data_IF_831797551567
#
_entry.id   IF_831797551567
#
_cell.length_a   1.000
_cell.length_b   1.000
_cell.length_c   1.000
_cell.angle_alpha   90.00
_cell.angle_beta   90.00
_cell.angle_gamma   90.00
#
_symmetry.space_group_name_H-M   'P 1'
#
loop_
_entity.id
_entity.type
_entity.pdbx_description
1 polymer ?
#
# COMPACT_ATOMS: atom_id res chain seq x y z
N UNK A 1 3.66 16.59 6.60
CA UNK A 1 2.16 15.63 7.28
C UNK A 1 2.64 16.57 8.83
N UNK A 2 1.10 16.29 9.50
CA UNK A 2 1.28 16.53 10.29
C UNK A 2 1.32 15.26 11.52
N UNK A 3 1.65 15.84 13.27
CA UNK A 3 2.10 14.78 14.00
C UNK A 3 1.42 13.45 14.20
N UNK A 4 0.20 13.96 14.33
CA UNK A 4 -1.07 12.94 14.55
C UNK A 4 -0.60 11.18 13.54
N UNK A 5 -0.57 11.96 11.97
CA UNK A 5 -0.14 10.26 11.39
C UNK A 5 1.22 10.29 11.43
N UNK A 6 2.13 10.76 11.71
CA UNK A 6 3.56 10.73 11.43
C UNK A 6 4.21 9.92 12.82
N UNK A 7 4.60 8.38 12.26
CA UNK A 7 5.28 7.53 12.73
C UNK A 7 6.42 8.15 13.06
N UNK A 8 7.46 7.55 14.36
CA UNK A 8 8.57 8.41 14.83
C UNK A 8 9.54 7.75 13.73
N UNK A 9 10.01 6.52 13.54
CA UNK A 9 10.76 5.64 12.45
C UNK A 9 10.79 6.84 10.68
N UNK A 10 9.36 6.65 10.47
CA UNK A 10 9.22 7.68 9.14
C UNK A 10 9.47 9.15 9.21
N UNK A 11 8.48 9.52 10.43
CA UNK A 11 9.01 10.84 10.38
C UNK A 11 10.57 11.39 10.55
N UNK A 12 11.29 10.41 11.09
CA UNK A 12 12.90 11.11 11.22
C UNK A 12 13.24 10.78 10.03
N UNK A 13 13.43 10.13 8.96
CA UNK A 13 13.66 10.42 7.34
C UNK A 13 13.37 11.76 6.66
N UNK A 14 11.88 12.10 6.99
CA UNK A 14 11.97 13.27 6.38
C UNK A 14 12.02 14.79 7.39
N UNK A 15 12.45 14.62 8.23
CA UNK A 15 13.60 15.86 9.16
C UNK A 15 13.88 16.62 8.41
N UNK A 16 14.42 18.00 8.38
CA UNK A 16 15.18 18.73 8.37
C UNK A 16 16.52 18.18 8.17
N UNK A 17 17.05 18.07 9.34
CA UNK A 17 18.34 17.28 9.71
C UNK A 17 18.23 16.03 9.11
N UNK A 18 18.15 15.31 8.77
CA UNK A 18 18.02 13.90 8.07
C UNK A 18 18.02 14.28 6.65
N UNK A 19 17.48 15.28 5.93
CA UNK A 19 17.87 16.02 4.57
C UNK A 19 19.04 16.60 4.45
N UNK A 20 19.53 17.36 5.27
CA UNK A 20 20.74 18.01 5.15
C UNK A 20 22.17 16.69 5.61
N UNK A 21 21.56 15.69 6.45
CA UNK A 21 22.65 14.60 6.60
C UNK A 21 23.22 14.24 5.38
N UNK A 22 21.81 13.50 3.90
CA UNK A 22 21.88 13.26 3.20
C UNK A 22 22.59 14.04 2.28
N UNK A 23 22.34 15.48 2.50
CA UNK A 23 23.00 16.16 1.20
C UNK A 23 24.39 15.79 1.16
N UNK A 24 25.05 15.95 2.96
CA UNK A 24 26.41 15.63 3.27
C UNK A 24 26.78 14.31 2.89
N UNK A 25 25.81 13.24 3.10
CA UNK A 25 26.17 12.09 2.62
C UNK A 25 26.75 11.91 1.07
N UNK A 26 26.29 12.39 0.45
CA UNK A 26 26.47 12.82 -1.08
C UNK A 26 27.77 13.47 -1.07
N UNK A 27 28.00 14.61 -0.78
CA UNK A 27 29.10 15.72 -1.30
C UNK A 27 30.42 14.73 -0.64
N UNK A 28 30.42 13.98 0.89
CA UNK A 28 31.21 12.98 1.48
C UNK A 28 31.85 12.34 0.62
N UNK A 29 30.76 10.99 -0.13
CA UNK A 29 30.90 10.22 -1.03
C UNK A 29 31.35 10.61 -2.58
N UNK A 30 31.14 11.81 -2.86
CA UNK A 30 31.91 11.88 -4.13
C UNK A 30 33.15 12.49 -3.91
N UNK A 31 33.50 12.97 -2.55
CA UNK A 31 35.07 14.22 -2.09
C UNK A 31 36.16 12.56 -1.94
N UNK A 32 35.34 11.42 -1.30
CA UNK A 32 36.14 10.60 -1.06
C UNK A 32 36.39 9.75 -2.28
N UNK A 33 35.60 9.38 -3.38
CA UNK A 33 36.32 8.99 -4.58
C UNK A 33 37.19 9.90 -5.22
N UNK A 34 37.14 11.60 -5.28
CA UNK A 34 37.65 12.27 -5.97
C UNK A 34 39.45 12.17 -5.71
N UNK A 35 39.32 12.07 -3.97
CA UNK A 35 40.85 11.58 -3.52
C UNK A 35 41.39 10.39 -3.59
N UNK A 36 40.63 9.17 -3.87
CA UNK A 36 40.98 8.18 -4.49
C UNK A 36 41.31 8.12 -5.36
N UNK A 37 41.08 8.72 -6.59
CA UNK A 37 41.33 8.85 -7.56
C UNK A 37 42.64 10.19 -7.44
N UNK A 38 42.67 10.96 -6.87
CA UNK A 38 43.83 11.89 -6.86
C UNK A 38 43.81 13.31 -7.07
N UNK A 39 42.56 13.17 -7.58
CA UNK A 39 41.84 14.77 -8.19
C UNK A 39 41.98 15.39 -6.91
N UNK A 40 41.51 15.17 -5.48
CA UNK A 40 41.60 15.84 -4.33
C UNK A 40 43.07 15.43 -3.19
N UNK A 41 44.00 16.07 -2.81
CA UNK A 41 44.60 15.84 -2.02
C UNK A 41 44.45 14.75 -0.80
N UNK A 42 45.13 13.86 -0.36
CA UNK A 42 44.51 12.94 0.68
C UNK A 42 44.20 13.93 2.09
N UNK A 43 45.76 14.45 2.31
CA UNK A 43 45.36 15.75 3.32
C UNK A 43 44.19 16.47 3.27
N UNK A 44 43.60 17.23 2.57
CA UNK A 44 42.84 18.02 2.35
C UNK A 44 41.09 16.83 2.33
N UNK A 45 41.52 15.82 1.86
CA UNK A 45 39.81 14.46 2.22
C UNK A 45 40.26 13.98 3.97
N UNK A 46 41.07 13.71 4.32
CA UNK A 46 41.00 13.86 5.58
C UNK A 46 40.73 14.59 6.41
N UNK A 47 41.07 15.84 6.12
CA UNK A 47 40.58 17.04 6.81
C UNK A 47 38.69 17.58 6.70
N UNK A 48 38.64 17.25 5.55
CA UNK A 48 37.14 17.37 5.09
C UNK A 48 36.33 16.50 6.11
N UNK A 49 36.94 15.20 5.67
CA UNK A 49 35.89 14.24 6.76
C UNK A 49 36.00 14.28 8.16
N UNK A 50 36.99 14.94 8.92
CA UNK A 50 36.78 15.30 10.04
C UNK A 50 36.19 16.45 10.41
N UNK A 51 36.09 17.39 9.49
CA UNK A 51 35.24 18.73 10.25
C UNK A 51 33.88 19.32 9.60
N UNK A 52 33.71 17.96 8.55
CA UNK A 52 32.27 18.40 7.29
C UNK A 52 31.43 18.39 8.43
N UNK A 53 30.70 19.21 8.78
CA UNK A 53 29.31 19.10 9.59
C UNK A 53 28.65 20.90 9.18
N UNK A 54 27.44 20.63 9.45
CA UNK A 54 26.01 21.70 9.27
C UNK A 54 25.94 22.10 10.13
N UNK A 55 25.01 23.14 10.36
CA UNK A 55 24.40 24.23 11.49
C UNK A 55 22.84 25.00 10.54
N UNK A 56 21.42 24.20 11.77
CA UNK A 56 20.20 24.35 10.61
C UNK A 56 20.22 26.02 10.91
N UNK A 57 20.27 26.40 11.81
CA UNK A 57 20.08 27.66 12.37
C UNK A 57 21.14 28.49 11.14
N UNK A 58 22.35 27.84 11.49
CA UNK A 58 23.01 28.95 10.32
C UNK A 58 22.65 28.87 8.39
N UNK A 59 22.31 27.75 8.65
CA UNK A 59 21.70 27.25 7.16
C UNK A 59 21.09 28.14 6.69
N UNK A 60 19.50 28.55 7.49
CA UNK A 60 18.53 29.77 7.40
C UNK A 60 18.94 30.75 7.67
N UNK A 61 19.60 31.56 8.08
CA UNK A 61 20.37 32.61 8.50
C UNK A 61 21.33 33.01 6.78
N UNK A 62 21.88 31.99 6.15
CA UNK A 62 22.39 32.37 4.83
C UNK A 62 21.55 32.29 3.58
N UNK A 63 20.60 31.16 4.04
CA UNK A 63 19.46 31.24 2.73
C UNK A 63 18.61 32.35 2.70
N UNK A 64 18.42 33.06 3.92
CA UNK A 64 17.46 34.30 3.67
C UNK A 64 18.34 35.42 3.17
N UNK A 65 20.11 35.35 2.85
CA UNK A 65 20.60 36.47 1.79
C UNK A 65 20.75 36.16 0.82
N UNK A 66 21.01 34.59 0.34
CA UNK A 66 21.61 34.35 -0.68
C UNK A 66 19.85 33.62 -1.59
N UNK A 67 19.11 33.28 -1.04
CA UNK A 67 17.96 32.59 -1.66
C UNK A 67 18.45 31.41 -2.39
N UNK A 68 19.08 30.92 -1.66
CA UNK A 68 19.22 29.23 -2.87
C UNK A 68 20.10 28.12 -1.62
N UNK A 69 19.27 27.26 -1.21
CA UNK A 69 19.33 25.95 -0.35
C UNK A 69 20.78 25.50 0.11
N UNK A 70 20.72 25.03 -1.10
CA UNK A 70 22.38 24.17 -1.57
C UNK A 70 23.55 25.38 -1.21
N UNK A 71 23.74 26.33 -1.93
CA UNK A 71 24.48 27.40 -1.68
C UNK A 71 24.38 27.34 -0.11
N UNK A 72 23.48 27.92 0.77
CA UNK A 72 23.68 28.11 2.29
C UNK A 72 24.01 26.87 3.06
N UNK A 73 24.07 25.44 2.47
CA UNK A 73 24.19 24.44 3.03
C UNK A 73 25.84 24.36 2.91
N UNK A 74 26.26 24.39 1.82
CA UNK A 74 27.34 24.51 1.28
C UNK A 74 28.09 25.58 1.97
N UNK A 75 28.11 27.06 2.21
CA UNK A 75 28.74 27.80 3.25
C UNK A 75 28.91 27.12 4.44
N UNK A 76 27.35 27.04 5.22
CA UNK A 76 27.76 26.09 6.55
C UNK A 76 28.43 25.39 7.03
N UNK A 77 28.51 24.68 5.78
CA UNK A 77 29.81 23.58 5.64
C UNK A 77 31.56 24.43 5.83
N UNK A 78 31.34 25.31 4.70
CA UNK A 78 32.56 26.10 4.63
C UNK A 78 33.15 26.57 5.35
N UNK A 79 32.36 27.42 6.73
CA UNK A 79 33.02 27.96 7.53
C UNK A 79 33.25 26.79 9.09
N UNK A 80 33.15 25.58 8.69
CA UNK A 80 33.45 24.82 9.61
C UNK A 80 34.69 24.06 9.09
N UNK A 81 34.74 23.35 7.80
CA UNK A 81 36.47 23.09 7.19
C UNK A 81 37.22 24.51 6.83
N UNK A 82 37.05 25.28 6.45
CA UNK A 82 38.04 26.27 5.78
C UNK A 82 38.30 26.11 4.75
N UNK A 83 39.31 26.29 4.30
CA UNK A 83 40.56 26.46 2.98
C UNK A 83 40.25 25.27 2.15
N UNK A 84 40.10 24.11 2.92
CA UNK A 84 39.80 22.71 1.98
C UNK A 84 38.39 22.32 1.94
N UNK A 85 37.48 23.46 1.85
CA UNK A 85 36.25 23.33 1.33
C UNK A 85 35.90 24.09 0.24
N UNK A 86 36.96 24.35 -0.50
CA UNK A 86 37.09 25.20 -1.96
C UNK A 86 36.70 23.24 -3.02
N UNK A 87 37.70 22.18 -2.38
CA UNK A 87 37.31 20.51 -2.76
C UNK A 87 35.92 20.11 -2.67
N UNK A 88 34.83 20.90 -2.06
CA UNK A 88 33.42 19.93 -1.59
C UNK A 88 32.28 20.68 -2.28
N UNK A 89 31.76 20.10 -3.36
CA UNK A 89 30.85 20.17 -4.21
C UNK A 89 31.53 20.49 -5.80
N UNK A 90 32.66 19.88 -5.91
CA UNK A 90 34.10 20.02 -7.36
C UNK A 90 33.23 19.52 -8.19
N UNK A 91 32.82 20.18 -9.38
CA UNK A 91 32.37 19.94 -10.90
C UNK A 91 30.53 19.25 -10.45
N UNK A 92 30.15 19.59 -9.64
CA UNK A 92 28.92 19.05 -9.50
C UNK A 92 28.12 20.56 -9.51
N UNK A 93 26.62 20.00 -9.59
CA UNK A 93 25.37 20.75 -9.71
C UNK A 93 24.37 20.45 -8.49
N UNK A 94 23.51 21.24 -7.75
CA UNK A 94 22.92 21.67 -6.67
C UNK A 94 21.86 20.34 -6.93
N UNK A 95 21.56 19.70 -8.31
CA UNK A 95 20.46 17.81 -8.45
C UNK A 95 21.42 17.10 -7.86
N UNK A 96 22.49 17.24 -8.82
CA UNK A 96 23.52 15.95 -8.21
C UNK A 96 23.30 15.27 -6.63
N UNK A 97 22.90 16.31 -5.32
CA UNK A 97 22.94 16.50 -4.74
C UNK A 97 21.79 16.08 -3.91
N UNK A 98 20.79 17.19 -4.38
CA UNK A 98 19.57 16.97 -3.95
C UNK A 98 18.68 15.63 -5.05
N UNK A 99 18.84 14.89 -5.72
CA UNK A 99 18.12 14.00 -6.18
C UNK A 99 18.56 12.70 -5.73
N UNK A 100 19.87 12.63 -5.46
CA UNK A 100 21.09 11.27 -5.12
C UNK A 100 20.31 11.25 -3.58
N UNK A 101 20.36 12.55 -2.61
CA UNK A 101 20.01 12.12 -1.40
C UNK A 101 18.38 11.96 -1.51
N UNK A 102 17.50 12.50 -2.13
CA UNK A 102 16.08 12.33 -2.53
C UNK A 102 15.99 11.12 -2.91
N UNK A 103 16.66 9.85 -3.63
CA UNK A 103 16.45 8.60 -3.80
C UNK A 103 17.11 8.30 -2.53
N UNK A 104 18.03 8.28 -1.56
CA UNK A 104 18.52 7.59 -0.42
C UNK A 104 17.08 7.68 0.33
N UNK A 105 16.48 9.04 0.91
CA UNK A 105 15.42 8.87 1.30
C UNK A 105 14.26 7.83 1.15
N UNK A 106 13.80 8.01 -0.48
CA UNK A 106 12.62 7.02 -1.02
C UNK A 106 13.35 5.72 -0.37
N UNK A 107 14.22 5.44 -0.97
CA UNK A 107 14.90 3.75 -0.51
C UNK A 107 14.43 3.36 1.12
N UNK A 108 15.21 4.14 1.76
CA UNK A 108 14.79 3.73 3.61
C UNK A 108 13.38 4.17 3.56
N UNK A 109 12.07 4.98 3.08
CA UNK A 109 11.14 5.02 3.56
C UNK A 109 10.41 4.11 2.61
N UNK A 110 10.62 3.22 1.58
CA UNK A 110 10.41 2.52 0.76
C UNK A 110 10.33 0.75 1.82
N UNK A 111 11.52 0.88 2.18
CA UNK A 111 12.30 -0.36 2.93
C UNK A 111 10.86 -0.55 4.17
N UNK A 112 11.00 0.66 4.56
CA UNK A 112 9.98 0.58 6.43
C UNK A 112 8.82 0.29 5.83
N UNK A 113 7.75 0.64 4.52
CA UNK A 113 6.53 0.51 3.91
C UNK A 113 6.68 -1.28 3.57
N UNK A 114 8.09 -1.60 2.70
CA UNK A 114 8.07 -3.27 2.61
C UNK A 114 7.42 -4.08 3.68
N UNK A 115 8.82 -3.77 4.66
CA UNK A 115 8.77 -4.31 6.25
C UNK A 115 6.66 -4.68 6.84
N UNK A 116 6.53 -3.44 6.88
CA UNK A 116 5.03 -3.28 7.39
C UNK A 116 3.66 -3.82 6.21
N UNK A 117 3.80 -4.15 4.86
CA UNK A 117 3.23 -5.17 3.90
C UNK A 117 3.63 -6.39 3.80
N UNK A 118 4.66 -6.71 4.41
CA UNK A 118 4.94 -7.80 4.19
C UNK A 118 4.40 -8.73 5.39
N UNK A 119 4.55 -7.78 6.85
CA UNK A 119 4.04 -8.08 8.06
C UNK A 119 2.12 -8.37 7.82
N UNK A 120 1.37 -7.16 6.64
CA UNK A 120 0.46 -7.19 6.61
C UNK A 120 -0.24 -8.91 5.99
N UNK A 121 0.73 -8.95 5.04
CA UNK A 121 0.45 -10.28 4.19
C UNK A 121 0.76 -11.78 5.11
N UNK A 122 1.09 -11.41 6.44
CA UNK A 122 1.53 -13.05 6.65
C UNK A 122 0.88 -12.58 7.82
N UNK A 123 0.18 -11.57 8.46
CA UNK A 123 -1.66 -11.69 9.41
C UNK A 123 -2.31 -12.14 8.78
N UNK A 124 -2.31 -11.76 7.44
CA UNK A 124 -3.72 -11.98 6.49
C UNK A 124 -3.64 -13.18 6.17
N UNK A 125 -2.74 -14.06 5.96
CA UNK A 125 -2.36 -15.87 5.72
C UNK A 125 -2.89 -16.28 6.97
N UNK A 126 -2.41 -16.17 8.53
CA UNK A 126 -2.77 -16.61 9.59
C UNK A 126 -4.60 -16.16 9.63
N UNK A 127 -4.64 -14.96 9.09
CA UNK A 127 -6.04 -15.09 9.92
C UNK A 127 -7.26 -16.13 8.27
N UNK A 128 -6.92 -16.00 7.37
CA UNK A 128 -7.12 -16.95 6.24
C UNK A 128 -7.16 -18.27 6.65
N UNK A 129 -5.98 -18.95 7.27
CA UNK A 129 -6.27 -20.32 7.96
C UNK A 129 -7.13 -20.30 9.16
N UNK A 130 -7.23 -19.32 9.78
CA UNK A 130 -7.81 -19.77 11.37
C UNK A 130 -9.68 -19.28 10.56
N UNK A 131 -10.13 -18.56 10.03
CA UNK A 131 -11.61 -18.81 8.90
C UNK A 131 -11.38 -19.72 7.97
N UNK A 132 -10.65 -20.09 7.57
CA UNK A 132 -10.90 -21.48 6.47
C UNK A 132 -11.98 -21.77 6.04
N UNK A 133 -12.92 -22.22 7.78
CA UNK A 133 -13.80 -23.15 7.23
C UNK A 133 -15.03 -22.48 8.08
N UNK A 134 -15.18 -21.06 7.92
CA UNK A 134 -16.15 -20.32 8.60
C UNK A 134 -17.05 -19.98 7.71
N UNK A 135 -17.96 -20.36 7.40
CA UNK A 135 -18.91 -19.80 6.73
C UNK A 135 -20.16 -18.79 6.50
N UNK A 136 -19.87 -18.05 5.70
CA UNK A 136 -20.14 -17.29 5.79
C UNK A 136 -21.34 -16.53 4.28
N UNK A 137 -22.07 -15.46 4.06
CA UNK A 137 -23.16 -15.51 3.00
C UNK A 137 -22.06 -14.49 2.18
N UNK A 138 -21.92 -15.20 0.67
CA UNK A 138 -21.26 -13.67 -0.69
C UNK A 138 -22.35 -12.85 -0.77
N UNK A 139 -22.05 -11.75 -0.97
CA UNK A 139 -23.00 -10.48 -1.47
C UNK A 139 -22.32 -10.22 -2.93
N UNK A 140 -22.66 -10.16 -3.72
CA UNK A 140 -22.44 -9.41 -5.08
C UNK A 140 -23.68 -7.67 -5.08
N UNK A 141 -23.79 -7.09 -5.18
CA UNK A 141 -24.42 -5.88 -5.11
C UNK A 141 -24.92 -5.55 -4.14
N UNK A 142 -24.43 -5.95 -3.03
CA UNK A 142 -25.81 -6.07 -1.48
C UNK A 142 -26.07 -6.62 -1.10
N UNK A 143 -26.51 -7.91 -2.16
CA UNK A 143 -28.07 -8.95 -1.72
C UNK A 143 -26.74 -9.88 -1.82
N UNK A 144 -27.43 -10.99 -0.86
CA UNK A 144 -27.30 -12.56 -0.78
C UNK A 144 -27.02 -13.08 -1.82
N UNK A 145 -25.97 -13.82 -2.42
CA UNK A 145 -25.86 -14.75 -3.16
C UNK A 145 -25.46 -16.05 -3.08
N UNK A 146 -24.53 -16.58 -2.81
CA UNK A 146 -24.23 -17.91 -2.57
C UNK A 146 -23.31 -18.27 -1.09
N UNK A 147 -23.30 -18.97 -0.81
CA UNK A 147 -22.45 -19.07 0.20
C UNK A 147 -20.87 -19.30 0.33
N UNK A 148 -19.81 -19.07 1.27
CA UNK A 148 -18.74 -18.67 0.68
C UNK A 148 -17.82 -18.92 2.35
N UNK A 149 -16.62 -18.97 2.67
CA UNK A 149 -15.96 -18.86 3.98
C UNK A 149 -15.24 -17.40 3.98
N UNK A 150 -15.44 -17.09 5.28
CA UNK A 150 -15.00 -15.48 5.52
C UNK A 150 -13.03 -15.75 5.56
N UNK A 151 -12.64 -16.90 5.45
CA UNK A 151 -11.24 -17.07 5.05
C UNK A 151 -10.66 -16.85 4.01
N UNK A 152 -11.60 -17.08 2.67
CA UNK A 152 -11.33 -16.56 1.47
C UNK A 152 -11.45 -15.34 1.19
N UNK A 153 -12.11 -14.24 2.41
CA UNK A 153 -12.37 -12.91 1.70
C UNK A 153 -10.39 -12.45 2.31
N UNK A 154 -10.00 -13.17 3.47
CA UNK A 154 -8.06 -12.85 3.56
C UNK A 154 -7.51 -13.50 2.57
N UNK A 155 -7.60 -14.75 2.26
CA UNK A 155 -7.02 -15.20 1.21
C UNK A 155 -7.17 -14.59 -0.06
N UNK A 156 -7.91 -14.07 -0.48
CA UNK A 156 -8.22 -12.53 -1.75
C UNK A 156 -7.17 -11.43 -1.28
N UNK A 157 -7.47 -11.35 -0.04
CA UNK A 157 -6.40 -9.86 0.21
C UNK A 157 -4.78 -10.15 0.40
N UNK A 158 -4.14 -11.46 1.04
CA UNK A 158 -3.15 -11.80 1.03
C UNK A 158 -2.53 -12.06 -0.56
N UNK A 159 -3.11 -12.73 -1.85
CA UNK A 159 -2.62 -12.26 -2.79
C UNK A 159 -2.90 -11.66 -3.24
N UNK A 160 -3.63 -10.21 -3.60
CA UNK A 160 -2.98 -8.94 -3.82
C UNK A 160 -1.96 -8.39 -2.75
N UNK A 161 -1.94 -8.51 -1.59
CA UNK A 161 -0.63 -8.67 -0.60
C UNK A 161 0.45 -8.89 -1.49
N UNK A 162 1.00 -10.05 -1.64
CA UNK A 162 1.83 -10.55 -2.41
C UNK A 162 2.03 -9.72 -3.71
N UNK A 163 1.07 -9.56 -4.66
CA UNK A 163 1.54 -8.71 -5.87
C UNK A 163 2.09 -6.95 -5.65
N UNK A 164 1.36 -6.17 -4.34
CA UNK A 164 2.33 -5.23 -3.91
C UNK A 164 3.08 -5.13 -3.66
N UNK A 165 3.80 -6.39 -2.79
CA UNK A 165 5.31 -6.55 -2.44
C UNK A 165 6.50 -6.40 -3.99
N UNK A 166 6.00 -7.65 -4.46
CA UNK A 166 6.53 -7.44 -5.65
C UNK A 166 6.90 -6.38 -6.95
N UNK A 167 5.62 -4.78 -6.20
CA UNK A 167 5.66 -3.99 -7.20
C UNK A 167 6.54 -2.67 -6.14
N UNK A 168 6.18 -3.28 -4.99
CA UNK A 168 7.38 -1.94 -4.07
C UNK A 168 8.77 -2.49 -4.24
N UNK A 169 9.25 -3.70 -4.51
CA UNK A 169 10.55 -4.16 -4.72
C UNK A 169 11.00 -3.40 -5.77
N UNK A 170 10.49 -3.69 -6.64
CA UNK A 170 10.28 -2.93 -7.92
C UNK A 170 10.54 -1.46 -8.24
N UNK A 171 9.43 -0.64 -7.24
CA UNK A 171 9.70 0.70 -7.40
C UNK A 171 10.76 1.63 -6.62
N UNK A 172 10.92 0.65 -5.57
CA UNK A 172 11.96 0.94 -4.73
C UNK A 172 13.29 0.55 -5.21
N UNK A 173 13.48 -0.24 -6.15
CA UNK A 173 14.85 0.13 -7.38
C UNK A 173 15.03 0.68 -8.67
N UNK A 174 13.63 1.27 -8.92
CA UNK A 174 13.50 1.98 -9.72
C UNK A 174 14.21 3.63 -8.83
N UNK A 175 13.33 4.34 -7.77
CA UNK A 175 14.24 4.89 -7.32
C UNK A 175 15.12 5.19 -6.45
N UNK A 176 15.93 4.13 -6.67
CA UNK A 176 17.47 3.94 -5.56
C UNK A 176 18.54 3.91 -6.84
N UNK A 177 18.67 5.02 -7.67
CA UNK A 177 19.42 5.45 -8.30
C UNK A 177 19.96 7.20 -8.20
N UNK A 178 21.63 7.48 -8.05
CA UNK A 178 21.81 8.10 -8.02
C UNK A 178 22.29 9.15 -9.44
N UNK A 179 22.41 10.61 -9.26
CA UNK A 179 23.01 11.39 -10.41
C UNK A 179 24.11 12.36 -9.96
N UNK A 180 25.25 12.27 -10.88
CA UNK A 180 26.40 12.81 -10.21
C UNK A 180 27.30 12.82 -11.35
N UNK A 181 26.56 13.76 -12.51
CA UNK A 181 27.10 13.99 -13.94
C UNK A 181 26.95 15.62 -14.37
N UNK A 182 26.73 16.64 -13.37
CA UNK A 182 26.86 18.29 -13.64
C UNK A 182 25.50 18.94 -14.07
N UNK A 183 25.57 19.71 -14.91
CA UNK A 183 24.33 20.85 -14.75
C UNK A 183 23.24 20.45 -15.94
N UNK A 184 23.49 19.11 -16.55
CA UNK A 184 22.94 19.06 -17.82
C UNK A 184 23.18 17.60 -18.61
N UNK A 185 24.03 17.21 -17.48
CA UNK A 185 24.08 15.29 -17.17
C UNK A 185 24.72 14.88 -18.47
N UNK A 186 26.07 15.87 -18.87
CA UNK A 186 27.11 15.51 -19.98
C UNK A 186 28.20 15.13 -19.19
N UNK A 187 28.65 15.17 -18.06
CA UNK A 187 29.62 15.15 -17.24
C UNK A 187 31.18 15.95 -17.76
N UNK A 188 31.02 17.30 -18.09
CA UNK A 188 31.85 18.12 -18.79
C UNK A 188 32.69 18.48 -17.46
N UNK A 189 32.88 18.00 -15.94
CA UNK A 189 33.59 18.49 -15.26
C UNK A 189 33.59 16.93 -14.06
N UNK A 190 33.47 16.37 -14.67
CA UNK A 190 33.40 15.02 -13.90
C UNK A 190 33.51 13.89 -14.24
N UNK A 191 34.00 12.67 -14.09
CA UNK A 191 34.12 11.75 -14.75
C UNK A 191 33.25 10.92 -14.14
N UNK A 192 32.85 9.75 -15.45
CA UNK A 192 31.40 9.00 -15.27
C UNK A 192 31.72 7.56 -13.88
N UNK A 193 33.47 7.16 -14.05
CA UNK A 193 33.82 6.88 -12.79
C UNK A 193 33.44 7.39 -11.22
N UNK A 194 33.52 8.79 -11.31
CA UNK A 194 33.63 9.20 -10.02
C UNK A 194 31.70 9.23 -9.42
N UNK A 195 30.75 8.93 -10.62
CA UNK A 195 28.98 8.78 -10.37
C UNK A 195 29.63 7.24 -9.93
N UNK A 196 29.84 6.36 -10.35
CA UNK A 196 29.69 4.90 -10.32
C UNK A 196 29.79 4.38 -8.99
N UNK A 197 31.66 5.04 -8.52
CA UNK A 197 32.13 4.63 -7.08
C UNK A 197 31.21 5.34 -5.90
N UNK A 198 30.86 6.62 -6.45
CA UNK A 198 30.08 7.45 -5.42
C UNK A 198 28.76 6.85 -5.44
N UNK A 199 28.03 6.56 -6.30
CA UNK A 199 26.18 5.76 -6.23
C UNK A 199 26.94 4.19 -5.76
N UNK A 200 27.72 3.69 -6.00
CA UNK A 200 28.26 2.41 -4.72
C UNK A 200 28.29 2.71 -3.19
N UNK A 201 29.30 3.87 -2.72
CA UNK A 201 29.37 4.16 -1.96
C UNK A 201 28.21 4.05 -1.15
N UNK A 202 27.14 4.91 -2.05
CA UNK A 202 25.65 5.20 -1.38
C UNK A 202 24.83 3.79 -1.01
N UNK A 203 25.13 2.88 -1.86
CA UNK A 203 24.54 1.85 -1.89
C UNK A 203 23.32 1.75 -2.73
N UNK A 204 23.26 2.95 -3.83
CA UNK A 204 21.98 3.17 -5.02
C UNK A 204 23.28 2.55 -6.74
N UNK A 205 22.62 3.40 -7.22
CA UNK A 205 23.15 2.48 -8.67
C UNK A 205 22.83 3.34 -9.31
N UNK A 206 24.22 4.06 -10.27
CA UNK A 206 23.97 5.67 -10.99
C UNK A 206 22.88 5.68 -11.99
N UNK A 207 22.07 6.77 -12.38
CA UNK A 207 21.11 6.23 -13.32
C UNK A 207 22.06 6.37 -15.02
N UNK A 208 21.47 5.87 -15.10
CA UNK A 208 22.18 5.17 -16.86
C UNK A 208 22.11 6.32 -17.97
N UNK A 209 21.12 7.40 -17.62
CA UNK A 209 21.34 8.74 -18.15
C UNK A 209 20.56 9.98 -17.66
N UNK A 210 21.22 10.77 -17.28
CA UNK A 210 20.00 12.32 -16.81
C UNK A 210 20.28 13.63 -17.49
N UNK A 211 19.11 13.95 -17.16
CA UNK A 211 19.56 15.98 -17.45
C UNK A 211 20.12 16.38 -16.52
N UNK A 212 19.73 17.56 -16.29
CA UNK A 212 19.89 18.41 -14.46
C UNK A 212 19.69 17.20 -13.56
N UNK A 213 18.85 16.65 -13.90
CA UNK A 213 17.75 16.04 -12.81
C UNK A 213 18.23 14.44 -12.90
N UNK A 214 17.29 13.40 -12.19
CA UNK A 214 16.66 11.90 -12.72
C UNK A 214 15.69 11.97 -13.15
N UNK A 215 14.87 11.19 -13.96
CA UNK A 215 14.13 11.59 -14.42
C UNK A 215 12.61 11.05 -13.68
N UNK A 216 11.31 12.27 -14.26
CA UNK A 216 10.23 11.83 -13.07
C UNK A 216 9.75 10.77 -12.88
N UNK A 217 9.38 10.09 -14.24
CA UNK A 217 8.69 8.94 -14.43
C UNK A 217 8.93 7.94 -12.97
N UNK A 218 9.87 7.97 -12.76
CA UNK A 218 10.43 6.95 -11.52
C UNK A 218 9.96 7.12 -9.99
N UNK A 219 9.44 8.69 -9.90
CA UNK A 219 8.90 9.20 -8.78
C UNK A 219 7.37 8.63 -8.77
N UNK A 220 7.06 9.03 -10.23
CA UNK A 220 5.45 8.60 -10.50
C UNK A 220 5.25 7.69 -10.67
N UNK A 221 5.98 6.10 -10.87
CA UNK A 221 5.89 4.61 -10.67
C UNK A 221 6.21 4.38 -8.99
N UNK A 222 7.15 5.05 -8.46
CA UNK A 222 6.66 4.94 -7.16
C UNK A 222 5.65 5.51 -6.28
N UNK A 223 5.42 6.74 -6.54
CA UNK A 223 3.82 7.04 -6.25
C UNK A 223 2.60 6.70 -6.04
N UNK A 224 2.50 6.02 -7.89
CA UNK A 224 1.63 5.17 -8.24
C UNK A 224 1.70 3.31 -7.39
N UNK A 225 2.76 3.00 -7.24
CA UNK A 225 2.92 1.33 -5.88
C UNK A 225 2.03 1.87 -4.53
N UNK A 226 2.49 3.39 -4.30
CA UNK A 226 2.21 3.38 -2.53
C UNK A 226 0.72 4.11 -2.80
N UNK A 227 -0.25 4.33 -4.60
CA UNK A 227 -1.43 4.25 -4.31
C UNK A 227 -2.42 3.60 -4.51
N UNK A 228 -1.63 2.29 -5.03
CA UNK A 228 -2.14 1.08 -5.17
C UNK A 228 -1.96 0.18 -4.43
N UNK A 229 -1.02 0.16 -3.23
CA UNK A 229 -1.24 -0.27 -1.96
C UNK A 229 -2.31 0.62 -1.03
N UNK A 230 -2.03 1.58 -1.27
CA UNK A 230 -3.08 2.63 -0.59
C UNK A 230 -4.59 2.40 -0.88
N UNK A 231 -4.86 1.61 -1.84
CA UNK A 231 -6.19 0.81 -2.48
C UNK A 231 -6.62 -0.74 -2.02
N UNK A 232 -5.58 -1.70 -1.85
CA UNK A 232 -5.58 -2.66 -1.10
C UNK A 232 -6.26 -1.95 0.38
N UNK A 233 -5.76 -1.49 1.26
CA UNK A 233 -5.96 -0.92 3.04
C UNK A 233 -7.53 -0.53 2.54
N UNK A 234 -7.75 0.30 1.60
CA UNK A 234 -9.12 0.72 1.66
C UNK A 234 -10.18 -0.12 1.78
N UNK A 235 -9.80 -1.02 0.49
CA UNK A 235 -11.09 -2.24 0.17
C UNK A 235 -11.06 -2.97 1.14
N UNK A 236 -10.15 -3.42 2.37
CA UNK A 236 -9.71 -3.77 3.29
C UNK A 236 -11.15 -3.11 4.52
N UNK A 237 -10.45 -2.30 4.38
CA UNK A 237 -11.26 -1.56 5.35
C UNK A 237 -12.60 -0.96 4.72
N UNK A 238 -13.82 -0.94 3.64
CA UNK A 238 -14.42 -0.51 3.29
C UNK A 238 -15.15 -1.74 3.59
N UNK A 239 -14.75 -3.12 3.29
CA UNK A 239 -15.25 -4.20 4.04
C UNK A 239 -15.75 -4.78 5.27
N UNK A 240 -14.72 -4.24 6.07
CA UNK A 240 -14.94 -4.02 7.48
C UNK A 240 -15.86 -3.11 8.29
N UNK A 241 -16.10 -2.06 7.36
CA UNK A 241 -16.96 -1.23 7.34
C UNK A 241 -18.88 -2.02 7.26
N UNK A 242 -18.61 -2.34 6.45
CA UNK A 242 -19.76 -3.01 5.68
C UNK A 242 -20.14 -4.41 6.52
N UNK A 243 -18.98 -5.17 6.91
CA UNK A 243 -19.52 -6.31 8.09
C UNK A 243 -19.69 -5.55 9.31
N UNK A 244 -19.62 -4.31 9.62
CA UNK A 244 -20.13 -3.96 11.08
C UNK A 244 -21.08 -3.17 11.22
N UNK A 245 -21.74 -2.54 10.14
CA UNK A 245 -22.99 -2.61 10.12
C UNK A 245 -23.98 -3.20 11.13
N UNK A 246 -24.96 -2.58 12.01
CA UNK A 246 -25.93 -3.04 12.81
C UNK A 246 -26.72 -4.28 12.13
N UNK A 247 -27.16 -4.36 11.10
CA UNK A 247 -27.51 -4.91 10.57
C UNK A 247 -26.98 -6.56 9.87
N UNK A 248 -25.90 -6.43 9.94
CA UNK A 248 -24.27 -7.62 9.06
C UNK A 248 -24.31 -8.07 10.63
N UNK A 249 -23.72 -7.30 11.32
CA UNK A 249 -22.56 -7.38 12.50
C UNK A 249 -21.81 -8.76 12.40
N UNK A 250 -21.34 -9.29 11.49
CA UNK A 250 -20.29 -10.24 10.77
C UNK A 250 -18.96 -10.25 11.39
N UNK A 251 -18.56 -8.84 11.43
CA UNK A 251 -17.08 -8.52 11.89
C UNK A 251 -17.01 -7.26 12.63
N UNK A 252 -16.41 -6.72 13.69
CA UNK A 252 -15.96 -5.59 13.75
C UNK A 252 -14.60 -5.18 13.96
N UNK A 253 -13.98 -3.89 14.40
CA UNK A 253 -12.79 -3.70 14.68
C UNK A 253 -12.67 -3.34 16.34
N UNK A 254 -11.46 -3.95 16.68
CA UNK A 254 -11.26 -4.23 18.50
C UNK A 254 -11.58 -2.77 19.15
N UNK A 255 -11.67 -3.23 20.15
CA UNK A 255 -12.27 -1.61 21.06
C UNK A 255 -11.31 -2.07 21.96
N UNK A 256 -10.57 -0.82 22.13
CA UNK A 256 -9.27 -1.35 23.84
C UNK A 256 -10.17 -0.76 25.05
N UNK A 257 -9.84 -1.23 25.70
CA UNK A 257 -10.57 -1.09 27.38
C UNK A 257 -10.32 0.39 27.73
N UNK A 258 -11.62 1.20 27.88
CA UNK A 258 -11.70 2.67 28.38
C UNK A 258 -11.52 3.60 26.46
N UNK A 259 -11.62 3.09 26.10
CA UNK A 259 -12.03 3.37 24.17
C UNK A 259 -13.33 3.94 24.03
N UNK A 260 -13.42 5.04 23.70
CA UNK A 260 -15.08 5.71 23.59
C UNK A 260 -15.52 6.06 21.87
N UNK A 261 -16.31 4.76 21.50
CA UNK A 261 -16.85 5.18 20.31
C UNK A 261 -18.11 6.32 19.69
N UNK A 262 -18.23 7.12 20.89
CA UNK A 262 -19.18 7.76 20.60
C UNK A 262 -19.27 9.05 21.48
N UNK A 263 -19.83 10.59 21.09
CA UNK A 263 -19.47 11.34 22.49
C UNK A 263 -20.66 11.38 22.67
N UNK A 264 -22.39 10.98 22.31
CA UNK A 264 -23.41 11.20 22.36
C UNK A 264 -23.67 9.82 22.75
N UNK A 265 -23.71 8.43 22.25
CA UNK A 265 -24.15 7.23 22.81
C UNK A 265 -22.72 6.32 23.46
N UNK A 266 -23.05 6.44 24.57
CA UNK A 266 -21.88 5.35 25.03
C UNK A 266 -21.62 3.88 24.66
N UNK A 267 -22.88 3.35 24.18
CA UNK A 267 -23.01 1.67 23.59
C UNK A 267 -22.26 1.72 21.93
N UNK A 268 -22.30 3.24 21.62
CA UNK A 268 -22.31 3.22 20.01
C UNK A 268 -20.08 3.05 19.60
N UNK A 269 -20.14 1.84 18.63
CA UNK A 269 -18.61 1.55 18.20
C UNK A 269 -18.81 1.81 16.74
N UNK A 270 -18.07 2.79 16.58
CA UNK A 270 -17.70 3.64 15.31
C UNK A 270 -16.27 2.85 14.73
N UNK A 271 -16.32 2.34 13.42
CA UNK A 271 -15.66 1.84 12.73
C UNK A 271 -14.61 3.10 12.16
N UNK A 272 -14.14 3.84 13.67
CA UNK A 272 -13.18 5.01 12.97
C UNK A 272 -11.61 5.02 12.27
N UNK A 273 -10.62 3.79 12.53
CA UNK A 273 -9.87 3.49 11.86
C UNK A 273 -9.89 3.20 10.35
N UNK A 274 -10.79 2.33 10.32
CA UNK A 274 -10.98 2.13 9.08
C UNK A 274 -11.53 3.33 7.94
N UNK A 275 -12.64 4.20 8.19
CA UNK A 275 -12.70 5.13 7.56
C UNK A 275 -12.28 6.26 7.78
N UNK A 276 -11.03 6.43 8.42
CA UNK A 276 -9.68 7.06 8.48
C UNK A 276 -8.58 6.75 7.42
N UNK A 277 -8.10 5.13 7.36
CA UNK A 277 -7.86 4.70 6.28
C UNK A 277 -8.61 5.16 4.83
N UNK A 278 -9.80 4.96 4.96
CA UNK A 278 -10.94 5.17 3.50
C UNK A 278 -10.79 6.96 2.96
N UNK A 279 -10.37 7.57 4.15
CA UNK A 279 -10.26 8.85 3.72
C UNK A 279 -8.94 8.79 3.26
N UNK A 280 -7.75 8.58 4.18
CA UNK A 280 -6.26 8.68 3.68
C UNK A 280 -6.12 8.33 2.06
N UNK A 281 -6.47 6.98 1.89
CA UNK A 281 -6.27 6.74 0.15
C UNK A 281 -6.66 7.45 -1.05
N UNK A 282 -7.60 8.40 -0.74
CA UNK A 282 -7.54 9.91 -1.61
C UNK A 282 -6.80 10.45 -1.59
N UNK A 283 -6.13 11.05 -0.42
CA UNK A 283 -4.69 11.48 -0.39
C UNK A 283 -3.66 10.67 -1.08
N UNK A 284 -3.43 9.69 -1.61
CA UNK A 284 -2.32 9.31 -1.40
C UNK A 284 -2.93 9.30 -3.44
N UNK A 285 -3.84 9.05 -3.84
CA UNK A 285 -4.57 8.78 -5.20
C UNK A 285 -3.95 10.44 -5.72
N UNK A 286 -4.12 11.55 -5.11
CA UNK A 286 -3.85 12.97 -5.31
C UNK A 286 -2.91 12.99 -5.69
N UNK A 287 -2.03 12.62 -4.65
CA UNK A 287 -0.26 12.74 -4.79
C UNK A 287 0.06 12.27 -6.16
N UNK A 288 -0.24 10.80 -6.27
CA UNK A 288 -0.04 10.53 -7.64
C UNK A 288 -0.19 11.30 -8.74
N UNK A 289 -1.32 11.96 -9.03
CA UNK A 289 -1.88 12.56 -9.83
C UNK A 289 -0.86 13.88 -10.11
N UNK A 290 -0.37 14.57 -8.62
CA UNK A 290 0.83 15.50 -9.16
C UNK A 290 1.78 15.25 -9.30
N UNK A 291 2.23 13.69 -9.46
CA UNK A 291 3.62 13.32 -9.50
C UNK A 291 3.76 13.04 -11.00
N UNK A 292 2.63 12.33 -11.63
CA UNK A 292 2.55 12.40 -13.02
C UNK A 292 2.71 13.82 -13.85
N UNK A 293 2.31 15.03 -13.48
CA UNK A 293 2.31 16.40 -13.86
C UNK A 293 3.78 16.65 -13.44
N UNK A 294 4.47 16.31 -12.92
CA UNK A 294 5.88 16.84 -12.74
C UNK A 294 6.71 15.85 -14.07
N UNK A 295 6.08 14.65 -14.81
CA UNK A 295 7.21 14.29 -15.48
C UNK A 295 7.71 15.03 -16.80
N UNK A 296 6.37 16.07 -17.23
CA UNK A 296 6.66 16.68 -18.45
C UNK A 296 7.59 18.56 -17.51
N UNK A 297 8.95 18.36 -17.97
CA UNK A 297 9.58 19.69 -17.77
C UNK A 297 9.81 20.41 -19.00
N UNK A 298 10.13 21.58 -18.29
CA UNK A 298 11.10 22.47 -19.81
C UNK A 298 12.62 21.97 -19.91
N UNK A 299 12.65 21.71 -21.07
CA UNK A 299 14.65 21.07 -21.55
C UNK A 299 14.90 19.96 -20.59
N UNK A 300 16.32 20.53 -20.25
CA UNK A 300 17.06 19.57 -18.89
C UNK A 300 16.39 19.96 -17.54
N UNK A 301 15.93 20.87 -17.26
CA UNK A 301 15.28 20.99 -16.21
C UNK A 301 14.34 22.00 -15.94
N UNK A 302 13.22 22.28 -15.73
CA UNK A 302 12.71 23.46 -14.79
C UNK A 302 12.19 23.47 -13.14
N UNK A 303 12.18 24.22 -12.28
CA UNK A 303 11.90 24.03 -10.89
C UNK A 303 10.88 23.59 -10.52
N UNK A 304 10.02 23.76 -11.47
CA UNK A 304 8.19 23.59 -10.67
C UNK A 304 8.14 21.93 -10.39
N UNK A 305 8.71 21.48 -10.40
CA UNK A 305 8.63 19.98 -9.40
C UNK A 305 9.17 20.16 -8.20
N UNK A 306 9.79 20.64 -7.84
CA UNK A 306 10.66 20.80 -7.06
C UNK A 306 9.80 21.20 -5.45
N UNK A 307 8.90 22.46 -5.67
CA UNK A 307 8.12 22.78 -4.83
C UNK A 307 6.86 21.49 -4.60
N UNK A 308 6.66 21.01 -5.24
CA UNK A 308 5.46 19.91 -5.49
C UNK A 308 6.03 18.46 -4.76
N UNK A 309 7.19 18.08 -5.01
CA UNK A 309 8.13 16.89 -4.54
C UNK A 309 8.01 17.36 -3.13
N UNK A 310 8.97 18.53 -2.45
CA UNK A 310 9.08 18.73 -1.17
C UNK A 310 7.54 18.72 -0.30
N UNK A 311 5.98 18.40 -0.67
CA UNK A 311 5.35 17.77 0.11
C UNK A 311 4.75 16.32 -0.39
N UNK A 312 4.51 15.90 -1.43
CA UNK A 312 4.27 14.92 -2.26
C UNK A 312 5.10 13.36 -1.60
N UNK A 313 6.10 13.78 -1.72
CA UNK A 313 7.35 12.17 -1.13
C UNK A 313 6.86 12.13 0.29
N UNK A 314 7.46 13.24 1.44
CA UNK A 314 7.11 12.88 2.64
C UNK A 314 5.84 13.22 3.26
N UNK A 315 4.92 13.26 2.16
CA UNK A 315 3.52 13.01 2.79
C UNK A 315 2.55 11.94 2.59
N UNK A 316 3.26 11.24 1.19
CA UNK A 316 2.80 9.96 0.76
C UNK A 316 3.31 8.52 1.59
N UNK A 317 4.71 9.05 1.62
CA UNK A 317 5.45 7.99 2.86
C UNK A 317 4.68 7.41 4.17
N UNK A 318 4.52 9.05 4.32
CA UNK A 318 4.24 9.16 6.10
C UNK A 318 2.82 8.52 6.36
N UNK A 319 1.86 9.32 5.08
CA UNK A 319 0.22 8.59 5.70
C UNK A 319 0.06 6.84 5.20
N UNK A 320 1.21 6.59 4.07
CA UNK A 320 1.21 4.97 4.18
C UNK A 320 1.46 4.29 5.04
N UNK A 321 2.86 4.34 5.76
CA UNK A 321 3.36 4.14 7.07
C UNK A 321 2.19 3.77 8.02
N UNK A 322 1.48 4.65 8.35
CA UNK A 322 0.22 5.29 8.99
C UNK A 322 -0.68 4.30 8.43
N UNK A 323 -0.91 4.24 7.77
CA UNK A 323 -2.23 3.75 7.45
C UNK A 323 -1.82 2.00 7.83
N UNK A 324 -0.52 1.54 6.73
CA UNK A 324 -0.03 -0.06 7.39
C UNK A 324 -0.06 -0.46 8.46
N UNK A 325 0.61 0.58 9.40
CA UNK A 325 0.80 0.20 10.52
C UNK A 325 -0.95 0.05 11.24
N UNK A 326 -2.11 0.81 10.99
CA UNK A 326 -3.45 0.72 11.22
C UNK A 326 -3.91 -0.21 10.98
N UNK A 327 -3.78 -0.75 9.52
CA UNK A 327 -4.55 -1.85 8.94
C UNK A 327 -4.33 -3.16 10.04
N UNK A 328 -2.71 -3.36 10.02
CA UNK A 328 -2.10 -4.31 10.76
C UNK A 328 -2.87 -5.01 11.94
N UNK A 329 -3.02 -3.41 12.90
CA UNK A 329 -3.48 -3.76 13.86
C UNK A 329 -5.01 -4.45 14.00
N UNK A 330 -5.93 -3.58 12.93
CA UNK A 330 -7.23 -3.80 12.46
C UNK A 330 -7.13 -5.37 12.68
N UNK A 331 -6.63 -6.25 11.52
CA UNK A 331 -6.87 -7.19 11.01
C UNK A 331 -6.67 -8.25 11.73
N UNK A 332 -5.38 -8.13 12.41
CA UNK A 332 -4.66 -8.88 13.84
C UNK A 332 -5.69 -8.99 14.55
N UNK A 333 -5.92 -8.06 15.21
CA UNK A 333 -7.51 -7.33 16.14
C UNK A 333 -8.67 -7.86 15.81
N UNK A 334 -9.06 -8.08 14.89
CA UNK A 334 -10.61 -8.08 14.36
C UNK A 334 -11.17 -8.96 14.89
N UNK A 335 -12.62 -8.64 15.38
CA UNK A 335 -13.46 -9.40 16.22
C UNK A 335 -14.48 -10.07 15.36
N UNK A 336 -14.36 -11.28 14.94
CA UNK A 336 -15.15 -12.10 14.04
C UNK A 336 -15.98 -12.50 15.20
N UNK A 337 -17.93 -12.74 14.45
CA UNK A 337 -19.08 -13.37 14.70
C UNK A 337 -19.26 -14.54 13.85
N UNK A 338 -18.97 -15.78 13.90
CA UNK A 338 -19.32 -17.06 13.30
C UNK A 338 -20.84 -16.85 13.26
N UNK A 339 -21.15 -16.95 14.74
CA UNK A 339 -22.78 -17.20 14.93
C UNK A 339 -23.31 -16.05 14.19
N UNK A 340 -23.30 -15.27 13.66
CA UNK A 340 -24.03 -14.00 13.36
C UNK A 340 -24.05 -14.54 11.64
N UNK A 341 -22.92 -14.59 11.27
CA UNK A 341 -22.34 -15.22 9.71
C UNK A 341 -23.60 -16.22 9.30
N UNK A 342 -23.58 -17.37 10.29
CA UNK A 342 -24.48 -18.22 9.93
C UNK A 342 -25.94 -17.86 10.05
N UNK A 343 -26.44 -17.18 11.20
CA UNK A 343 -27.98 -16.23 11.31
C UNK A 343 -27.75 -15.81 9.59
N UNK A 344 -26.85 -14.82 8.68
CA UNK A 344 -27.26 -13.99 8.12
C UNK A 344 -27.35 -15.31 6.62
N UNK A 345 -26.61 -16.26 6.91
CA UNK A 345 -27.24 -17.29 5.82
C UNK A 345 -28.02 -17.72 5.22
N UNK A 346 -28.94 -17.73 6.96
CA UNK A 346 -29.97 -17.99 6.84
C UNK A 346 -31.70 -17.08 6.70
N UNK A 347 -30.66 -16.07 6.54
CA UNK A 347 -32.09 -14.99 5.97
C UNK A 347 -32.87 -14.58 5.13
N UNK A 348 -32.40 -15.40 3.81
CA UNK A 348 -32.86 -15.82 2.81
C UNK A 348 -33.84 -17.12 3.30
N UNK A 349 -33.87 -18.20 3.90
CA UNK A 349 -34.78 -19.13 4.29
C UNK A 349 -34.47 -20.37 3.23
N UNK A 350 -32.76 -20.33 3.20
CA UNK A 350 -32.60 -21.17 1.90
C UNK A 350 -32.71 -20.69 0.46
N UNK A 351 -33.15 -19.61 0.03
CA UNK A 351 -33.07 -19.18 -1.30
C UNK A 351 -31.48 -18.94 -2.18
N UNK A 352 -30.79 -18.88 -1.07
CA UNK A 352 -29.38 -18.81 -2.00
C UNK A 352 -28.80 -20.39 -2.21
N UNK A 353 -29.71 -21.16 -2.46
CA UNK A 353 -29.34 -22.80 -2.72
C UNK A 353 -30.14 -22.43 -4.33
N UNK A 354 -30.81 -21.73 -4.65
CA UNK A 354 -31.82 -21.56 -5.70
C UNK A 354 -30.44 -22.10 -7.40
N UNK A 355 -29.82 -21.64 -7.25
CA UNK A 355 -28.64 -22.09 -8.35
C UNK A 355 -28.45 -23.62 -8.36
N UNK A 356 -27.92 -23.87 -7.58
CA UNK A 356 -28.00 -25.29 -6.95
C UNK A 356 -29.00 -26.39 -7.38
N UNK A 357 -29.85 -26.10 -6.90
CA UNK A 357 -31.60 -26.61 -7.52
C UNK A 357 -31.71 -26.79 -8.84
N UNK A 358 -31.63 -25.54 -9.72
CA UNK A 358 -31.48 -25.14 -11.09
C UNK A 358 -30.66 -26.29 -11.95
N UNK A 359 -29.15 -26.16 -11.25
CA UNK A 359 -28.48 -26.88 -11.91
C UNK A 359 -28.69 -28.60 -11.78
N UNK A 360 -28.93 -28.65 -10.90
CA UNK A 360 -29.85 -30.32 -10.62
C UNK A 360 -30.24 -30.74 -11.57
N UNK A 361 -31.73 -29.65 -11.72
CA UNK A 361 -32.60 -29.77 -12.81
C UNK A 361 -31.84 -29.80 -14.50
N UNK A 362 -31.89 -28.87 -14.86
CA UNK A 362 -30.71 -29.07 -16.16
C UNK A 362 -30.36 -30.58 -16.47
N UNK A 363 -29.38 -30.87 -15.37
CA UNK A 363 -28.98 -32.51 -15.70
C UNK A 363 -29.72 -34.13 -15.54
N UNK A 364 -31.08 -33.25 -15.98
CA UNK A 364 -32.42 -34.51 -16.03
C UNK A 364 -32.89 -34.08 -17.64
N UNK A 365 -32.35 -33.72 -18.41
CA UNK A 365 -33.24 -33.72 -19.37
C UNK A 365 -34.11 -32.93 -19.73
N UNK A 366 -34.60 -31.49 -18.63
CA UNK A 366 -34.53 -30.39 -19.15
C UNK A 366 -34.33 -29.51 -19.55
N UNK A 367 -34.94 -28.55 -20.31
CA UNK A 367 -34.22 -27.34 -20.73
C UNK A 367 -34.19 -26.37 -19.77
N UNK A 368 -33.13 -25.27 -19.87
CA UNK A 368 -32.57 -24.40 -18.59
C UNK A 368 -33.45 -23.83 -18.41
N UNK A 369 -34.59 -23.35 -19.56
CA UNK A 369 -35.52 -21.76 -19.28
C UNK A 369 -36.76 -22.96 -18.44
N UNK A 370 -36.82 -23.96 -18.99
CA UNK A 370 -38.00 -25.06 -17.87
C UNK A 370 -37.55 -24.83 -16.33
N UNK A 371 -36.34 -25.48 -16.69
CA UNK A 371 -35.92 -25.41 -15.21
C UNK A 371 -35.86 -24.24 -14.26
N UNK A 372 -35.37 -22.85 -14.86
CA UNK A 372 -35.40 -21.86 -14.75
C UNK A 372 -36.99 -21.67 -14.10
N UNK A 373 -37.96 -21.57 -15.08
CA UNK A 373 -39.35 -21.50 -14.37
C UNK A 373 -39.65 -21.79 -13.67
N UNK A 374 -39.27 -23.43 -13.22
CA UNK A 374 -39.71 -24.23 -11.70
C UNK A 374 -39.21 -23.57 -10.88
N UNK A 375 -38.11 -23.11 -10.57
CA UNK A 375 -37.31 -22.93 -9.52
C UNK A 375 -37.65 -21.58 -9.26
N UNK A 376 -37.71 -20.66 -10.40
CA UNK A 376 -38.23 -19.41 -10.16
C UNK A 376 -39.72 -19.14 -9.14
N UNK A 377 -41.01 -20.55 -9.44
CA UNK A 377 -41.90 -20.37 -9.27
C UNK A 377 -42.11 -20.61 -7.74
N UNK A 378 -41.49 -21.61 -7.53
CA UNK A 378 -41.16 -21.87 -6.27
C UNK A 378 -40.45 -20.98 -5.03
N UNK A 379 -39.35 -20.43 -5.64
CA UNK A 379 -38.80 -19.51 -5.06
C UNK A 379 -39.42 -17.95 -4.93
N UNK A 380 -40.18 -17.60 -5.52
CA UNK A 380 -40.92 -16.03 -5.07
C UNK A 380 -42.29 -16.95 -4.69
N UNK A 381 -42.88 -17.87 -4.61
CA UNK A 381 -43.74 -18.44 -3.63
C UNK A 381 -42.75 -18.46 -1.79
N UNK A 382 -42.27 -18.83 -1.78
CA UNK A 382 -40.72 -18.67 -0.50
C UNK A 382 -41.10 -17.48 -0.47
N UNK A 383 -40.35 -16.38 -1.46
CA UNK A 383 -40.25 -14.90 -0.89
C UNK A 383 -41.82 -14.41 -0.35
N UNK A 384 -42.31 -14.56 -0.92
CA UNK A 384 -43.96 -13.76 -0.67
C UNK A 384 -44.26 -14.43 0.53
N UNK A 385 -44.52 -15.92 0.47
CA UNK A 385 -45.17 -16.36 1.73
C UNK A 385 -44.24 -16.76 2.86
N UNK A 386 -42.89 -16.35 3.00
CA UNK A 386 -42.21 -16.51 3.98
C UNK A 386 -41.71 -17.62 4.31
N UNK A 387 -42.31 -18.35 3.54
CA UNK A 387 -41.44 -19.97 3.85
C UNK A 387 -40.15 -20.56 4.07
N UNK A 388 -39.89 -21.48 4.28
CA UNK A 388 -38.37 -21.95 3.95
C UNK A 388 -38.32 -22.57 2.41
N UNK A 389 -37.56 -22.80 1.58
CA UNK A 389 -37.60 -23.03 0.36
C UNK A 389 -37.15 -24.31 0.11
N UNK A 390 -36.62 -24.91 0.83
CA UNK A 390 -36.17 -26.60 1.14
C UNK A 390 -37.82 -27.21 0.97
N UNK A 391 -37.80 -26.59 2.25
CA UNK A 391 -39.77 -27.54 2.59
C UNK A 391 -40.32 -27.14 1.22
N UNK A 392 -40.68 -26.45 1.06
CA UNK A 392 -41.34 -25.61 -0.36
C UNK A 392 -40.78 -26.79 -1.72
N UNK A 393 -39.48 -26.70 -1.62
CA UNK A 393 -39.14 -27.74 -2.61
C UNK A 393 -39.22 -29.08 -2.24
N UNK A 394 -39.26 -29.82 -1.37
CA UNK A 394 -39.74 -31.19 -1.29
C UNK A 394 -40.85 -31.87 -1.24
N UNK A 395 -41.93 -30.37 -1.15
CA UNK A 395 -43.20 -30.90 -1.30
C UNK A 395 -43.54 -30.04 -3.28
N UNK A 396 -42.79 -29.75 -3.47
CA UNK A 396 -43.07 -29.44 -5.27
C UNK A 396 -43.43 -30.91 -6.20
N UNK A 397 -44.52 -31.09 -6.37
CA UNK A 397 -44.73 -32.19 -7.59
C UNK A 397 -43.71 -32.03 -8.64
N UNK A 398 -43.81 -30.55 -9.10
CA UNK A 398 -43.40 -30.71 -10.79
C UNK A 398 -41.59 -30.54 -10.78
N UNK A 399 -41.32 -30.32 -9.63
CA UNK A 399 -40.04 -30.60 -9.30
C UNK A 399 -39.42 -32.07 -8.93
N UNK A 400 -40.37 -32.61 -7.98
CA UNK A 400 -40.09 -34.05 -7.75
C UNK A 400 -40.30 -34.58 -8.99
N UNK A 401 -41.08 -34.54 -10.13
CA UNK A 401 -40.50 -35.58 -11.05
C UNK A 401 -39.26 -36.10 -11.70
N UNK A 402 -38.61 -34.42 -11.58
CA UNK A 402 -36.92 -34.99 -11.99
C UNK A 402 -36.05 -35.10 -10.87
N UNK A 403 -35.89 -34.81 -9.69
CA UNK A 403 -35.47 -34.67 -8.70
C UNK A 403 -35.88 -35.64 -7.28
N UNK A 404 -34.74 -36.94 -6.86
CA UNK A 404 -34.46 -37.51 -5.97
C UNK A 404 -34.69 -36.60 -4.81
N UNK A 405 -35.49 -37.22 -3.20
CA UNK A 405 -34.62 -36.81 -2.16
C UNK A 405 -33.51 -36.26 -2.01
N UNK A 406 -32.63 -37.32 -2.09
CA UNK A 406 -30.91 -37.30 -2.14
C UNK A 406 -30.61 -36.42 -3.12
N UNK A 407 -31.21 -36.03 -4.17
CA UNK A 407 -30.76 -35.31 -4.96
C UNK A 407 -30.84 -33.77 -4.51
N UNK A 408 -31.72 -33.50 -3.85
CA UNK A 408 -32.29 -32.14 -3.65
C UNK A 408 -31.66 -32.34 -2.44
N UNK A 409 -31.62 -32.68 -1.43
CA UNK A 409 -30.75 -32.60 -0.29
C UNK A 409 -29.52 -32.10 -0.21
N UNK A 410 -29.01 -32.70 -1.39
CA UNK A 410 -27.63 -32.54 -1.81
C UNK A 410 -27.46 -30.93 -2.53
N UNK A 411 -28.17 -30.06 -3.54
CA UNK A 411 -28.58 -28.94 -3.44
C UNK A 411 -28.60 -27.94 -2.53
N UNK A 412 -29.07 -28.26 -0.78
CA UNK A 412 -28.73 -27.45 -0.21
C UNK A 412 -28.21 -27.95 0.96
N UNK A 413 -26.65 -29.06 0.72
CA UNK A 413 -25.73 -29.25 1.43
C UNK A 413 -24.94 -28.38 1.50
N UNK A 414 -24.52 -27.66 2.36
CA UNK A 414 -23.47 -26.14 2.58
C UNK A 414 -22.31 -26.74 2.63
N UNK A 415 -21.71 -28.14 2.81
CA UNK A 415 -20.37 -28.55 2.69
C UNK A 415 -20.01 -29.08 1.50
N UNK A 416 -20.99 -29.07 0.37
CA UNK A 416 -21.27 -29.86 -0.75
C UNK A 416 -20.84 -28.26 -1.64
N UNK A 417 -21.20 -27.02 -1.17
CA UNK A 417 -21.25 -25.95 -1.75
C UNK A 417 -19.89 -24.90 -1.36
N UNK A 418 -18.95 -25.90 -0.53
CA UNK A 418 -17.73 -25.05 0.18
C UNK A 418 -16.87 -26.16 -0.40
N UNK A 419 -16.87 -27.38 -0.91
CA UNK A 419 -15.65 -28.24 -1.49
C UNK A 419 -14.41 -28.26 -1.89
N UNK A 420 -14.66 -26.64 -2.55
CA UNK A 420 -13.07 -26.74 -3.32
C UNK A 420 -12.40 -25.44 -2.62
N UNK A 421 -13.40 -25.17 -1.54
CA UNK A 421 -12.12 -23.92 -0.88
C UNK A 421 -10.76 -24.34 -0.03
N UNK A 422 -10.35 -25.98 0.04
CA UNK A 422 -8.92 -26.39 -0.16
C UNK A 422 -8.43 -26.35 -1.31
N UNK A 423 -8.40 -26.28 -1.94
CA UNK A 423 -8.02 -26.00 -3.72
C UNK A 423 -7.56 -24.33 -4.06
N UNK A 424 -8.90 -24.00 -3.61
CA UNK A 424 -8.57 -22.05 -3.57
C UNK A 424 -7.08 -21.86 -2.75
N UNK A 425 -7.41 -22.51 -1.40
CA UNK A 425 -5.98 -22.38 -1.00
C UNK A 425 -4.68 -22.73 -0.88
N UNK A 426 -4.56 -23.75 -1.47
CA UNK A 426 -3.15 -24.54 -2.46
C UNK A 426 -2.95 -23.52 -2.94
N UNK A 427 -4.03 -22.93 -3.91
CA UNK A 427 -3.51 -22.59 -5.13
C UNK A 427 -2.83 -21.03 -5.28
N UNK A 428 -3.38 -20.63 -4.28
CA UNK A 428 -2.37 -19.41 -3.51
C UNK A 428 -1.41 -19.45 -2.95
N UNK A 429 -1.37 -20.82 -2.08
CA UNK A 429 -0.10 -21.04 -1.47
C UNK A 429 -0.09 -20.89 0.11
N UNK A 430 -1.20 -20.80 0.85
CA UNK A 430 -1.57 -20.53 1.74
C UNK A 430 -1.59 -22.00 2.77
N UNK A 431 -2.18 -23.44 2.07
CA UNK A 431 -2.29 -24.56 2.39
C UNK A 431 -0.81 -25.08 1.64
#
# INVERSE_FOLDING_TARGET
MIKRYTLPEMGKIWTRENRFRKWLEVEMAVCEVQAERGEIPQKAWEHIKQKADFDIDRIDEIEAVVKHDVIAFLTSIAEKVGEDSRFIHQGMTSSDVLDTATSLQLKEAGMLILNKLERLRDILKKRAVEFKDTACIGRSHGIHAEPTTFGLKFALWYDEAGRNIDRLEKSIDSVSVGKISGAVGTFAHLDMEVEESACRKLGIKPAPVSTQIVQRDRHADYLSTLAIIGGLLEKIAVEIRHLQRTEVGEAAEFFSKGQKGSSAMPHKKNPITCERISGMARLLRSNLMTALENMALWHERDISHSSVERIILPDSNILLDYMLFKINDIVENLIVNPQKMLKNLQITRGLIFSQALLLALTRKNITREDAYSLVQKTAMKCWENNKNFKEMVDNDKDINQYLSKEEIDRCFNLTYQLRNVDNIFKRVGIL
#
